data_IF_259495008496
#
_entry.id   IF_259495008496
#
_cell.length_a   1.000
_cell.length_b   1.000
_cell.length_c   1.000
_cell.angle_alpha   90.00
_cell.angle_beta   90.00
_cell.angle_gamma   90.00
#
_symmetry.space_group_name_H-M   'P 1'
#
loop_
_entity.id
_entity.type
_entity.pdbx_description
1 polymer ?
#
# COMPACT_ATOMS: atom_id res chain seq x y z
N UNK A 1 9.30 6.66 -35.78
CA UNK A 1 7.91 5.88 -36.20
C UNK A 1 8.52 5.25 -34.16
N UNK A 2 7.19 6.02 -33.28
CA UNK A 2 7.35 5.79 -31.49
C UNK A 2 6.01 4.74 -31.90
N UNK A 3 6.54 3.57 -31.28
CA UNK A 3 6.16 2.08 -31.04
C UNK A 3 5.00 2.18 -30.20
N UNK A 4 3.88 2.07 -30.07
CA UNK A 4 2.94 1.86 -29.09
C UNK A 4 2.88 0.83 -28.24
N UNK A 5 3.95 0.19 -27.28
CA UNK A 5 3.99 -0.60 -26.54
C UNK A 5 3.30 -1.08 -25.11
N UNK A 6 2.67 0.22 -25.04
CA UNK A 6 2.44 0.58 -23.39
C UNK A 6 0.54 0.62 -23.45
N UNK A 7 -0.69 0.21 -24.55
CA UNK A 7 -1.92 0.04 -24.65
C UNK A 7 -2.48 -1.11 -24.52
N UNK A 8 -2.38 -2.48 -25.02
CA UNK A 8 -2.47 -3.57 -25.21
C UNK A 8 -2.28 -4.16 -24.15
N UNK A 9 -1.70 -3.92 -22.57
CA UNK A 9 -1.58 -4.33 -21.39
C UNK A 9 -2.66 -4.01 -20.56
N UNK A 10 -3.65 -3.26 -20.82
CA UNK A 10 -4.19 -2.80 -20.13
C UNK A 10 -5.89 -3.55 -20.12
N UNK A 11 -6.42 -4.10 -21.15
CA UNK A 11 -8.09 -4.19 -21.52
C UNK A 11 -8.25 -6.07 -20.42
N UNK A 12 -7.31 -6.57 -20.77
CA UNK A 12 -7.38 -7.97 -20.33
C UNK A 12 -7.22 -8.25 -18.95
N UNK A 13 -6.05 -7.70 -18.32
CA UNK A 13 -6.02 -7.58 -16.29
C UNK A 13 -6.90 -7.04 -16.13
N UNK A 14 -8.04 -6.26 -16.62
CA UNK A 14 -9.06 -6.01 -15.96
C UNK A 14 -10.32 -6.30 -15.82
N UNK A 15 -10.42 -7.00 -17.17
CA UNK A 15 -11.10 -8.06 -17.04
C UNK A 15 -11.63 -9.33 -16.43
N UNK A 16 -10.47 -9.50 -16.10
CA UNK A 16 -9.70 -11.04 -14.97
C UNK A 16 -9.95 -10.19 -13.51
N UNK A 17 -9.74 -9.58 -13.10
CA UNK A 17 -10.44 -8.56 -12.00
C UNK A 17 -12.06 -8.67 -11.89
N UNK A 18 -12.68 -8.42 -12.86
CA UNK A 18 -13.95 -8.38 -13.02
C UNK A 18 -14.68 -9.57 -13.07
N UNK A 19 -14.40 -10.40 -13.06
CA UNK A 19 -14.59 -12.13 -13.29
C UNK A 19 -14.15 -12.70 -11.82
N UNK A 20 -13.07 -12.38 -11.31
CA UNK A 20 -12.28 -13.51 -10.43
C UNK A 20 -12.03 -12.57 -9.07
N UNK A 21 -12.45 -11.38 -9.23
CA UNK A 21 -12.02 -9.91 -7.69
C UNK A 21 -11.03 -9.78 -7.90
N UNK A 22 -10.46 -8.98 -7.00
CA UNK A 22 -9.08 -8.27 -6.81
C UNK A 22 -8.26 -9.36 -6.26
N UNK A 23 -6.96 -10.52 -6.57
CA UNK A 23 -6.23 -10.06 -6.09
C UNK A 23 -4.93 -9.99 -5.21
N UNK A 24 -5.07 -8.79 -4.16
CA UNK A 24 -4.06 -8.06 -3.46
C UNK A 24 -3.05 -8.65 -2.74
N UNK A 25 -2.27 -8.33 -3.00
CA UNK A 25 -0.71 -8.62 -1.94
C UNK A 25 0.06 -7.58 -1.53
N UNK A 26 0.15 -7.71 -0.01
CA UNK A 26 0.91 -6.62 0.86
C UNK A 26 1.88 -6.39 -0.13
N UNK A 27 2.09 -4.74 0.15
CA UNK A 27 3.41 -4.28 -0.59
C UNK A 27 4.14 -3.61 0.46
N UNK A 28 3.34 -2.88 1.15
CA UNK A 28 3.79 -1.97 2.28
C UNK A 28 3.30 -2.29 3.85
N UNK A 29 3.94 -2.61 5.01
CA UNK A 29 3.56 -2.32 6.15
C UNK A 29 4.14 -0.77 6.51
N UNK A 30 2.64 0.08 7.06
CA UNK A 30 2.84 1.48 7.35
C UNK A 30 2.89 1.30 8.24
N UNK A 31 2.20 0.73 9.57
CA UNK A 31 2.97 0.72 10.88
C UNK A 31 1.41 -0.65 11.12
N UNK A 32 1.35 -1.24 12.41
CA UNK A 32 0.27 -2.09 12.67
C UNK A 32 -0.80 -2.57 12.13
N UNK A 33 -1.57 -1.58 12.06
CA UNK A 33 -2.97 -1.01 11.34
C UNK A 33 -2.89 -0.76 9.99
N UNK A 34 -2.24 0.20 9.82
CA UNK A 34 -2.39 0.43 7.80
C UNK A 34 -1.30 -0.10 6.93
N UNK A 35 -2.07 -0.42 5.95
CA UNK A 35 -1.16 -1.46 5.56
C UNK A 35 -1.78 -0.92 3.62
N UNK A 36 -0.68 -1.16 2.88
CA UNK A 36 -0.60 -0.94 1.61
C UNK A 36 -0.79 -1.97 0.59
N UNK A 37 -1.90 -2.31 -0.15
CA UNK A 37 -1.34 -3.49 -1.37
C UNK A 37 -1.64 -3.05 -2.30
N UNK A 38 -1.56 -3.95 -3.41
CA UNK A 38 -1.26 -4.21 -5.16
C UNK A 38 -2.08 -4.97 -5.67
N UNK A 39 -2.81 -5.17 -6.51
CA UNK A 39 -3.47 -6.25 -7.40
C UNK A 39 -2.58 -6.87 -7.76
N UNK A 40 -2.27 -8.02 -7.80
CA UNK A 40 -1.20 -8.73 -8.67
C UNK A 40 -1.51 -8.95 -10.62
N UNK A 41 -2.80 -8.63 -10.83
CA UNK A 41 -3.22 -8.75 -11.94
C UNK A 41 -3.55 -7.25 -12.94
N UNK A 42 -4.21 -6.48 -11.88
CA UNK A 42 -4.76 -5.29 -12.47
C UNK A 42 -3.73 -3.70 -12.05
N UNK A 43 -2.81 -4.32 -10.79
CA UNK A 43 -1.63 -3.21 -10.53
C UNK A 43 -2.75 -2.29 -9.46
N UNK A 44 -3.90 -2.52 -9.74
CA UNK A 44 -5.00 -1.33 -8.83
C UNK A 44 -3.97 -1.71 -7.28
N UNK A 45 -3.67 -0.20 -6.67
CA UNK A 45 -2.89 0.20 -5.10
C UNK A 45 -4.06 0.15 -4.17
N UNK A 46 -4.25 -0.42 -3.25
CA UNK A 46 -5.63 0.06 -2.19
C UNK A 46 -4.60 -0.15 -0.89
N UNK A 47 -5.18 0.70 0.18
CA UNK A 47 -5.13 1.26 1.65
C UNK A 47 -6.27 0.61 2.44
N UNK A 48 -5.75 0.39 4.06
CA UNK A 48 -7.01 -0.11 5.22
C UNK A 48 -7.60 1.09 5.65
N UNK A 49 -8.79 1.40 5.62
CA UNK A 49 -9.23 2.46 6.17
C UNK A 49 -9.61 2.09 7.63
N UNK A 50 -9.95 2.85 8.69
CA UNK A 50 -9.60 2.50 10.20
C UNK A 50 -10.65 1.16 11.10
N UNK A 51 -11.70 1.07 9.66
CA UNK A 51 -12.40 -0.67 10.14
C UNK A 51 -11.37 -1.34 9.39
N UNK A 52 -10.57 -1.33 8.74
CA UNK A 52 -10.01 -2.58 8.08
C UNK A 52 -10.36 -2.93 6.74
N UNK A 53 -11.63 -2.15 6.58
CA UNK A 53 -12.34 -2.01 4.44
C UNK A 53 -10.60 -1.08 3.67
N UNK A 54 -10.41 -2.29 2.41
CA UNK A 54 -9.88 -1.76 1.89
C UNK A 54 -10.32 -0.58 0.60
N UNK A 55 -9.74 1.02 0.51
CA UNK A 55 -10.02 1.66 -0.22
C UNK A 55 -8.79 2.21 -0.96
N UNK A 56 -9.08 2.85 -2.17
CA UNK A 56 -8.33 2.89 -3.19
C UNK A 56 -7.43 3.68 -2.53
N UNK A 57 -5.71 3.47 -3.01
CA UNK A 57 -4.64 3.97 -2.33
C UNK A 57 -4.34 5.48 -3.42
N UNK A 58 -4.90 6.74 -2.85
CA UNK A 58 -4.79 7.94 -3.49
C UNK A 58 -3.71 8.69 -3.36
N UNK A 59 -3.28 9.45 -3.67
CA UNK A 59 -1.61 10.39 -3.54
C UNK A 59 -1.83 10.69 -2.02
N UNK A 60 -2.85 11.35 -2.16
CA UNK A 60 -3.07 11.88 -0.60
C UNK A 60 -3.08 10.89 0.47
N UNK A 61 -3.37 9.90 0.07
CA UNK A 61 -3.29 8.35 1.12
C UNK A 61 -1.82 8.02 1.45
N UNK A 62 -1.32 8.24 0.08
CA UNK A 62 0.21 7.42 0.20
C UNK A 62 0.80 8.62 0.81
N UNK A 63 0.61 10.06 0.75
CA UNK A 63 1.53 11.12 1.78
C UNK A 63 1.19 10.91 2.70
N UNK A 64 -0.16 10.96 3.66
CA UNK A 64 -0.76 10.50 5.09
C UNK A 64 0.19 8.77 5.31
N UNK A 65 -0.03 7.98 4.57
CA UNK A 65 0.56 6.91 5.03
C UNK A 65 2.55 6.89 5.23
N UNK A 66 2.97 7.69 4.38
CA UNK A 66 4.31 7.80 4.04
C UNK A 66 4.67 8.35 5.75
N UNK A 67 3.78 9.73 6.10
CA UNK A 67 3.83 10.28 7.36
C UNK A 67 3.98 9.33 8.84
N UNK A 68 2.40 8.17 8.67
CA UNK A 68 2.42 7.75 9.59
C UNK A 68 3.61 6.89 9.73
N UNK A 69 4.01 6.00 8.70
CA UNK A 69 5.22 5.00 8.45
C UNK A 69 6.43 5.72 9.33
N UNK A 70 6.92 6.95 9.29
CA UNK A 70 7.99 7.60 9.80
C UNK A 70 7.68 8.26 11.15
N UNK A 71 6.48 8.25 11.51
CA UNK A 71 6.08 8.63 12.79
C UNK A 71 6.24 7.45 14.07
N UNK A 72 5.98 6.15 13.24
CA UNK A 72 5.70 4.83 13.81
C UNK A 72 7.52 4.59 13.90
N UNK A 73 8.16 4.51 13.06
CA UNK A 73 9.82 4.49 12.84
C UNK A 73 10.31 5.24 14.30
N UNK A 74 10.18 6.17 13.96
CA UNK A 74 10.65 7.44 14.97
C UNK A 74 10.14 6.79 16.33
N UNK A 75 9.01 6.51 16.96
CA UNK A 75 8.73 6.25 18.12
C UNK A 75 9.11 4.84 18.45
N UNK A 76 9.04 4.24 17.72
CA UNK A 76 9.79 2.57 17.99
C UNK A 76 11.75 2.65 17.90
N UNK A 77 12.25 3.87 17.45
CA UNK A 77 13.40 4.19 17.89
C UNK A 77 14.17 4.64 19.64
N UNK A 78 13.09 5.84 19.43
CA UNK A 78 12.79 6.31 20.58
C UNK A 78 12.91 5.05 21.70
N UNK A 79 11.86 4.94 21.47
CA UNK A 79 11.52 3.97 22.54
C UNK A 79 12.78 2.74 23.16
N UNK A 80 13.41 2.24 21.92
CA UNK A 80 14.09 1.27 22.11
C UNK A 80 15.42 2.33 22.86
N UNK A 81 15.79 2.97 21.70
CA UNK A 81 17.18 4.26 22.39
C UNK A 81 16.95 4.42 24.24
N UNK A 82 15.58 5.08 24.48
CA UNK A 82 15.47 5.97 26.06
C UNK A 82 15.75 4.72 27.03
N UNK A 83 14.62 3.55 26.62
CA UNK A 83 14.26 2.52 27.99
C UNK A 83 15.59 1.57 27.78
N UNK A 84 16.49 1.33 27.17
CA UNK A 84 17.73 0.82 27.07
C UNK A 84 18.47 1.02 27.63
N UNK A 85 18.74 2.35 28.47
CA UNK A 85 19.59 3.18 28.87
C UNK A 85 19.47 3.36 30.37
N UNK A 86 18.34 3.00 30.60
CA UNK A 86 17.74 2.65 32.22
C UNK A 86 17.44 1.37 32.93
N UNK A 87 18.36 0.19 32.17
CA UNK A 87 18.53 -1.04 32.59
C UNK A 87 19.92 -1.39 33.06
#
# INVERSE_FOLDING_TARGET
MKTNYLEEKSFTKNLLCTLFGHHYVEVKKVNNHFKEYECTHCKLQVTNDNKGNKIVLTSELKDINKTLSYLHLKRQFLSHFYFSRNK
#
